data_IF_022048989217
#
_entry.id   IF_022048989217
#
_cell.length_a   1.000
_cell.length_b   1.000
_cell.length_c   1.000
_cell.angle_alpha   90.00
_cell.angle_beta   90.00
_cell.angle_gamma   90.00
#
_symmetry.space_group_name_H-M   'P 1'
#
loop_
_entity.id
_entity.type
_entity.pdbx_description
1 polymer ?
#
# COMPACT_ATOMS: atom_id res chain seq x y z
N UNK A 1 -56.74 -9.53 14.62
CA UNK A 1 -56.36 -10.58 13.92
C UNK A 1 -55.81 -9.97 12.56
N UNK A 2 -54.80 -8.90 12.63
CA UNK A 2 -54.48 -8.41 11.22
C UNK A 2 -52.91 -8.17 11.60
N UNK A 3 -52.67 -6.99 12.26
CA UNK A 3 -51.44 -6.51 12.87
C UNK A 3 -50.49 -7.71 13.71
N UNK A 4 -50.33 -8.82 13.46
CA UNK A 4 -49.65 -9.88 13.79
C UNK A 4 -49.11 -10.37 12.78
N UNK A 5 -49.72 -10.49 11.72
CA UNK A 5 -48.93 -10.89 11.00
C UNK A 5 -47.90 -10.29 10.03
N UNK A 6 -48.18 -9.10 9.91
CA UNK A 6 -47.04 -8.17 9.21
C UNK A 6 -45.59 -8.20 9.86
N UNK A 7 -45.66 -8.34 11.17
CA UNK A 7 -44.67 -8.40 12.06
C UNK A 7 -44.01 -9.77 12.06
N UNK A 8 -44.70 -10.79 11.63
CA UNK A 8 -43.42 -12.20 10.94
C UNK A 8 -42.90 -12.03 9.74
N UNK A 9 -43.41 -11.52 8.91
CA UNK A 9 -42.64 -10.99 7.59
C UNK A 9 -41.76 -10.43 7.41
N UNK A 10 -41.44 -9.45 8.44
CA UNK A 10 -40.10 -8.42 8.60
C UNK A 10 -39.07 -8.67 9.63
N UNK A 11 -39.26 -10.23 10.16
CA UNK A 11 -38.18 -10.51 10.58
C UNK A 11 -37.08 -11.59 9.21
N UNK A 12 -37.77 -11.64 8.85
CA UNK A 12 -37.19 -12.81 7.54
C UNK A 12 -35.96 -11.86 6.53
N UNK A 13 -36.16 -10.68 6.40
CA UNK A 13 -35.58 -10.28 5.19
C UNK A 13 -33.76 -9.12 6.17
N UNK A 14 -33.71 -9.80 7.11
CA UNK A 14 -32.69 -9.55 7.59
C UNK A 14 -31.34 -10.40 8.41
N UNK A 15 -31.89 -11.45 8.10
CA UNK A 15 -31.07 -12.68 7.93
C UNK A 15 -30.77 -13.70 6.99
N UNK A 16 -29.58 -13.41 6.53
CA UNK A 16 -29.32 -14.45 5.92
C UNK A 16 -28.41 -14.73 4.46
N UNK A 17 -27.68 -13.38 4.19
CA UNK A 17 -26.50 -12.90 3.35
C UNK A 17 -25.20 -13.81 3.66
N UNK A 18 -25.28 -14.31 5.20
CA UNK A 18 -24.11 -14.79 5.40
C UNK A 18 -23.76 -16.26 5.50
N UNK A 19 -25.19 -17.37 4.71
CA UNK A 19 -25.13 -18.95 4.35
C UNK A 19 -25.35 -18.79 2.92
N UNK A 20 -25.74 -18.30 2.35
CA UNK A 20 -26.14 -18.49 0.87
C UNK A 20 -24.49 -18.59 -0.09
N UNK A 21 -23.27 -18.14 0.80
CA UNK A 21 -21.90 -18.50 -0.02
C UNK A 21 -21.60 -19.57 0.48
N UNK A 22 -22.21 -20.51 1.26
CA UNK A 22 -21.98 -22.23 1.39
C UNK A 22 -22.22 -23.20 0.73
N UNK A 23 -23.45 -22.24 -0.13
CA UNK A 23 -24.43 -23.47 -0.77
C UNK A 23 -24.30 -23.57 -2.13
N UNK A 24 -23.48 -22.28 -3.30
CA UNK A 24 -23.14 -22.03 -4.01
C UNK A 24 -21.79 -22.94 -4.76
N UNK A 25 -21.04 -23.49 -3.90
CA UNK A 25 -20.12 -24.03 -3.99
C UNK A 25 -19.04 -22.81 -4.55
N UNK A 26 -18.88 -21.60 -4.88
CA UNK A 26 -18.42 -20.54 -5.30
C UNK A 26 -17.39 -20.19 -4.17
N UNK A 27 -16.85 -20.61 -3.69
CA UNK A 27 -14.94 -19.88 -3.03
C UNK A 27 -15.49 -18.65 -3.34
N UNK A 28 -15.89 -17.88 -2.81
CA UNK A 28 -15.64 -16.41 -2.95
C UNK A 28 -14.17 -16.20 -3.17
N UNK A 29 -13.32 -15.96 -4.18
CA UNK A 29 -12.02 -16.07 -4.02
C UNK A 29 -11.44 -14.31 -3.54
N UNK A 30 -11.63 -14.39 -2.20
CA UNK A 30 -11.53 -13.73 -1.51
C UNK A 30 -9.62 -12.51 -1.90
N UNK A 31 -9.98 -11.84 -2.54
CA UNK A 31 -8.58 -11.09 -2.94
C UNK A 31 -7.83 -11.39 -2.07
N UNK A 32 -6.43 -12.28 -2.38
CA UNK A 32 -5.63 -11.95 -1.26
C UNK A 32 -5.25 -11.07 -0.51
N UNK A 33 -5.09 -10.85 0.72
CA UNK A 33 -5.18 -10.30 1.86
C UNK A 33 -3.65 -9.00 1.98
N UNK A 34 -3.08 -9.47 0.62
CA UNK A 34 -2.03 -8.63 0.02
C UNK A 34 -1.93 -7.89 -1.17
N UNK A 35 -3.18 -8.20 -2.31
CA UNK A 35 -3.09 -7.65 -3.61
C UNK A 35 -3.05 -6.27 -3.63
N UNK A 36 -3.70 -5.54 -3.20
CA UNK A 36 -3.66 -3.96 -2.78
C UNK A 36 -2.41 -3.71 -2.47
N UNK A 37 -1.63 -4.20 -1.48
CA UNK A 37 -0.69 -3.79 -0.65
C UNK A 37 0.39 -3.82 -1.88
N UNK A 38 0.69 -4.96 -2.16
CA UNK A 38 1.76 -5.67 -3.40
C UNK A 38 1.68 -4.98 -4.39
N UNK A 39 0.47 -4.36 -5.00
CA UNK A 39 0.46 -3.28 -6.75
C UNK A 39 0.58 -2.17 -5.86
N UNK A 40 0.51 -1.69 -5.17
CA UNK A 40 0.70 -0.44 -4.07
C UNK A 40 2.04 -0.09 -4.16
N UNK A 41 2.84 -0.95 -2.93
CA UNK A 41 4.12 -1.02 -2.94
C UNK A 41 4.84 -1.06 -4.28
N UNK A 42 4.78 -1.34 -5.11
CA UNK A 42 5.21 -1.33 -6.26
C UNK A 42 5.21 -0.69 -7.19
N UNK A 43 3.68 -0.13 -7.29
CA UNK A 43 3.62 1.32 -7.87
C UNK A 43 4.71 2.10 -7.29
N UNK A 44 4.73 2.43 -5.88
CA UNK A 44 5.39 3.33 -4.68
C UNK A 44 6.85 3.17 -5.04
N UNK A 45 7.64 2.33 -5.30
CA UNK A 45 8.82 1.75 -5.74
C UNK A 45 8.84 2.03 -7.11
N UNK A 46 7.85 2.25 -8.12
CA UNK A 46 8.04 2.61 -9.22
C UNK A 46 8.43 4.27 -9.46
N UNK A 47 7.93 4.96 -8.33
CA UNK A 47 7.78 6.12 -8.47
C UNK A 47 9.04 6.67 -8.19
N UNK A 48 9.39 6.06 -7.09
CA UNK A 48 10.96 6.22 -6.14
C UNK A 48 11.69 5.96 -7.46
N UNK A 49 11.90 4.77 -8.25
CA UNK A 49 12.56 4.82 -8.94
C UNK A 49 12.97 5.76 -10.43
N UNK A 50 11.98 6.01 -10.77
CA UNK A 50 11.28 7.46 -11.82
C UNK A 50 12.01 8.55 -11.11
N UNK A 51 11.97 8.99 -9.82
CA UNK A 51 11.88 10.04 -9.38
C UNK A 51 14.09 10.41 -9.40
N UNK A 52 14.45 8.82 -9.30
CA UNK A 52 15.66 9.10 -8.66
C UNK A 52 16.20 9.05 -10.24
N UNK A 53 15.69 8.54 -11.09
CA UNK A 53 16.19 8.63 -12.76
C UNK A 53 16.04 10.22 -13.26
N UNK A 54 14.63 10.92 -12.71
CA UNK A 54 14.87 12.42 -13.10
C UNK A 54 15.89 13.02 -12.08
N UNK A 55 16.21 12.96 -10.88
CA UNK A 55 17.19 13.11 -10.25
C UNK A 55 18.73 13.38 -11.25
N UNK A 56 18.86 12.21 -11.77
CA UNK A 56 20.24 12.19 -12.56
C UNK A 56 20.14 13.10 -13.69
N UNK A 57 18.96 13.24 -14.37
CA UNK A 57 19.05 13.78 -15.27
C UNK A 57 18.44 15.10 -14.90
N UNK A 58 18.02 16.21 -14.58
CA UNK A 58 17.77 17.08 -13.96
C UNK A 58 19.09 17.88 -12.90
N UNK A 59 19.48 17.10 -12.43
CA UNK A 59 20.26 17.66 -11.05
C UNK A 59 19.86 18.38 -10.07
N UNK A 60 18.61 17.45 -10.12
CA UNK A 60 17.69 18.45 -9.11
C UNK A 60 17.23 17.88 -7.81
N UNK A 61 18.08 18.21 -6.27
CA UNK A 61 17.58 17.53 -5.20
C UNK A 61 16.48 17.72 -4.88
N UNK A 62 15.19 18.32 -5.09
CA UNK A 62 13.94 18.11 -5.02
C UNK A 62 13.41 16.72 -5.58
N UNK A 63 14.06 16.24 -6.93
CA UNK A 63 13.58 14.61 -7.30
C UNK A 63 14.14 13.84 -6.09
N UNK A 64 15.41 14.28 -5.51
CA UNK A 64 16.11 12.92 -5.06
C UNK A 64 15.47 13.00 -3.53
N UNK A 65 14.80 13.86 -2.98
CA UNK A 65 13.69 13.74 -1.67
C UNK A 65 12.94 13.08 -1.90
N UNK A 66 12.03 13.84 -3.05
CA UNK A 66 10.79 12.86 -3.91
C UNK A 66 11.11 11.48 -4.25
N UNK A 67 11.77 11.06 -4.33
CA UNK A 67 12.50 9.26 -4.70
C UNK A 67 12.51 9.19 -3.83
N UNK A 68 12.81 9.33 -2.37
CA UNK A 68 13.29 9.10 -1.05
C UNK A 68 12.07 8.72 -0.26
N UNK A 69 11.01 9.40 -0.43
CA UNK A 69 10.12 9.43 0.31
C UNK A 69 9.33 8.23 -0.26
N UNK A 70 9.05 8.08 -1.72
CA UNK A 70 8.05 6.91 -2.58
C UNK A 70 9.27 5.61 -2.06
N UNK A 71 10.09 5.41 -2.07
CA UNK A 71 10.83 4.41 -1.49
C UNK A 71 10.51 4.38 0.02
N UNK A 72 10.47 4.66 0.98
CA UNK A 72 9.75 4.87 2.06
C UNK A 72 8.61 4.34 2.23
N UNK A 73 7.78 4.93 1.48
CA UNK A 73 6.50 4.40 1.76
C UNK A 73 5.84 3.30 1.00
N UNK A 74 6.98 2.74 -0.44
CA UNK A 74 7.42 1.33 -0.67
C UNK A 74 7.33 0.24 0.76
N UNK A 75 8.64 0.63 1.44
CA UNK A 75 9.05 -0.06 2.14
C UNK A 75 7.72 -0.06 3.46
N UNK A 76 7.29 0.72 3.81
CA UNK A 76 6.03 0.92 4.72
C UNK A 76 4.91 0.25 4.62
N UNK A 77 4.69 0.41 2.99
CA UNK A 77 3.41 -0.32 2.73
C UNK A 77 3.66 -1.45 2.29
N UNK A 78 5.16 -2.28 2.19
CA UNK A 78 5.08 -3.87 2.15
C UNK A 78 5.01 -4.16 3.74
N UNK A 79 5.54 -3.53 4.48
CA UNK A 79 6.01 -4.17 6.36
C UNK A 79 4.43 -4.17 7.05
N UNK A 80 3.20 -3.38 6.47
CA UNK A 80 2.07 -3.19 6.87
C UNK A 80 1.45 -4.72 6.87
N UNK A 81 1.64 -5.34 5.80
CA UNK A 81 0.70 -6.77 5.97
C UNK A 81 1.88 -7.94 5.86
N UNK A 82 2.68 -7.82 6.97
CA UNK A 82 3.02 -8.89 7.20
C UNK A 82 2.88 -9.80 7.97
N UNK A 83 1.50 -9.76 8.38
CA UNK A 83 0.60 -10.26 8.54
C UNK A 83 -0.09 -11.87 7.63
N UNK A 84 0.10 -11.21 6.35
CA UNK A 84 -0.77 -11.70 5.13
C UNK A 84 0.35 -12.80 4.26
N UNK A 85 1.58 -12.72 5.06
CA UNK A 85 2.64 -13.54 4.86
C UNK A 85 2.29 -14.95 4.86
N UNK A 86 1.97 -15.39 4.11
CA UNK A 86 1.16 -17.08 4.25
C UNK A 86 2.25 -17.13 2.67
N UNK A 87 3.67 -18.36 3.53
CA UNK A 87 4.28 -18.12 2.47
C UNK A 87 3.71 -19.23 1.48
N UNK A 88 2.88 -19.69 1.59
CA UNK A 88 1.85 -20.72 0.60
C UNK A 88 1.32 -19.93 -0.46
N UNK A 89 0.84 -18.58 -0.76
CA UNK A 89 0.42 -17.70 -1.41
C UNK A 89 1.40 -16.92 -2.29
N UNK A 90 1.51 -17.36 -3.70
CA UNK A 90 2.04 -16.01 -4.23
C UNK A 90 2.92 -14.83 -4.31
N UNK A 91 2.44 -13.99 -3.26
CA UNK A 91 2.72 -12.63 -2.95
C UNK A 91 3.55 -12.51 -2.06
N UNK A 92 4.02 -13.59 -1.48
CA UNK A 92 5.32 -13.89 -0.42
C UNK A 92 6.39 -13.54 -1.07
N UNK A 93 6.98 -14.73 -2.22
CA UNK A 93 7.74 -13.76 -3.04
C UNK A 93 7.61 -12.66 -3.60
N UNK A 94 6.94 -11.95 -4.19
CA UNK A 94 6.88 -11.10 -4.76
C UNK A 94 7.08 -9.68 -4.12
N UNK A 95 6.28 -9.98 -2.37
CA UNK A 95 7.01 -9.03 -1.18
C UNK A 95 8.15 -8.90 -0.92
N UNK A 96 8.80 -10.66 -0.74
CA UNK A 96 10.14 -11.00 -0.56
C UNK A 96 11.02 -9.90 -1.31
N UNK A 97 11.14 -9.88 -2.46
CA UNK A 97 11.57 -9.38 -3.60
C UNK A 97 11.68 -8.14 -3.61
N UNK A 98 10.55 -7.54 -3.76
CA UNK A 98 10.62 -5.76 -3.45
C UNK A 98 10.83 -5.25 -2.22
N UNK A 99 11.07 -6.27 -1.28
CA UNK A 99 11.63 -5.47 0.11
C UNK A 99 13.00 -5.62 -0.20
N UNK A 100 13.64 -6.48 -1.16
CA UNK A 100 15.10 -6.44 -1.48
C UNK A 100 15.70 -5.56 -2.49
N UNK A 101 14.67 -5.10 -3.39
CA UNK A 101 14.72 -4.03 -4.40
C UNK A 101 14.59 -2.61 -3.70
N UNK A 102 13.56 -2.60 -2.85
CA UNK A 102 13.81 -1.24 -2.26
C UNK A 102 14.85 -1.13 -0.88
N UNK A 103 15.53 -1.81 -0.53
CA UNK A 103 16.87 -2.28 0.26
C UNK A 103 18.32 -1.42 -0.74
N UNK A 104 18.13 -1.89 -1.74
CA UNK A 104 19.08 -1.32 -2.59
C UNK A 104 18.87 -0.03 -3.55
N UNK A 105 17.69 0.24 -3.68
CA UNK A 105 17.40 1.63 -4.16
C UNK A 105 17.08 2.19 -2.80
N UNK A 106 16.76 2.00 -1.48
CA UNK A 106 17.30 3.18 -0.87
C UNK A 106 18.71 3.58 -0.74
N UNK A 107 19.41 2.73 -0.55
CA UNK A 107 20.96 2.59 -0.42
C UNK A 107 21.73 3.50 -1.40
N UNK A 108 21.30 4.08 -3.24
CA UNK A 108 21.60 4.50 -3.57
C UNK A 108 21.69 5.72 -3.33
N UNK A 109 19.63 6.14 -3.25
CA UNK A 109 19.20 7.30 -2.95
C UNK A 109 19.93 7.88 -1.71
N UNK A 110 19.94 6.99 -0.42
CA UNK A 110 20.95 7.42 0.81
C UNK A 110 21.98 8.68 0.36
N UNK A 111 22.79 7.76 -0.27
CA UNK A 111 24.50 7.90 -0.95
C UNK A 111 24.76 9.29 -1.64
N UNK A 112 23.60 9.68 -2.44
CA UNK A 112 23.32 10.87 -3.25
C UNK A 112 22.58 11.71 -2.46
N UNK A 113 21.73 11.54 -0.85
CA UNK A 113 21.14 12.61 -0.59
C UNK A 113 22.65 13.77 0.15
N UNK A 114 22.14 15.58 -0.05
CA UNK A 114 23.17 16.43 0.39
C UNK A 114 23.24 16.07 2.09
N UNK A 115 22.07 15.57 2.66
CA UNK A 115 22.19 15.55 4.36
C UNK A 115 22.57 14.34 4.75
N UNK A 116 23.17 14.29 5.88
CA UNK A 116 23.66 13.08 6.97
C UNK A 116 22.53 12.37 6.99
N UNK A 117 21.75 12.90 7.30
CA UNK A 117 20.38 12.19 8.25
C UNK A 117 18.99 12.62 7.54
N UNK A 118 18.45 12.26 6.35
CA UNK A 118 17.37 11.81 5.74
C UNK A 118 16.22 11.44 6.94
N UNK A 119 16.16 10.73 7.52
CA UNK A 119 15.32 9.86 8.47
C UNK A 119 15.02 11.00 9.68
N UNK A 120 16.07 11.85 9.88
CA UNK A 120 15.27 12.93 10.35
C UNK A 120 14.80 14.06 10.06
N UNK A 121 14.99 14.34 8.34
CA UNK A 121 14.44 15.45 7.24
C UNK A 121 13.12 14.63 7.34
N UNK A 122 12.75 13.63 7.40
CA UNK A 122 11.28 12.66 6.58
C UNK A 122 10.54 13.19 7.86
N UNK A 123 11.17 13.00 9.02
CA UNK A 123 10.25 13.31 10.48
C UNK A 123 9.79 14.93 10.72
N UNK A 124 10.82 15.56 10.60
CA UNK A 124 10.38 16.74 10.14
C UNK A 124 9.10 17.67 9.60
N UNK A 125 9.52 16.98 8.16
CA UNK A 125 9.23 17.58 6.84
C UNK A 125 7.77 16.44 6.29
N UNK A 126 7.65 15.17 7.01
CA UNK A 126 6.29 15.05 6.96
C UNK A 126 5.08 15.63 6.77
N UNK A 127 4.59 16.26 7.48
CA UNK A 127 3.53 17.23 7.52
C UNK A 127 3.36 17.79 6.27
N UNK A 128 4.56 18.60 5.85
CA UNK A 128 4.63 19.22 4.79
C UNK A 128 4.85 18.98 3.32
N UNK A 129 5.30 17.43 3.59
CA UNK A 129 5.68 16.58 2.27
C UNK A 129 3.84 15.93 1.89
N UNK A 130 3.13 15.49 2.77
CA UNK A 130 1.82 15.06 2.83
C UNK A 130 0.66 16.21 2.75
N UNK A 131 0.99 17.53 3.13
CA UNK A 131 0.26 18.55 2.39
C UNK A 131 0.64 18.70 1.11
N UNK A 132 1.87 18.66 0.39
CA UNK A 132 2.09 19.14 -0.88
C UNK A 132 1.27 17.83 -1.94
N UNK A 133 1.72 16.79 -1.13
CA UNK A 133 1.53 15.46 -1.98
C UNK A 133 -0.21 15.25 -2.07
N UNK A 134 -0.82 15.75 -1.08
CA UNK A 134 -1.99 15.69 -1.20
C UNK A 134 -3.13 16.60 -1.03
N UNK A 135 -2.20 17.54 -1.89
CA UNK A 135 -3.07 18.96 -2.63
C UNK A 135 -3.38 18.90 -4.37
N UNK A 136 -2.88 17.45 -4.59
CA UNK A 136 -2.78 17.72 -6.13
C UNK A 136 -4.14 16.82 -5.95
N UNK A 137 -5.16 16.77 -5.47
CA UNK A 137 -6.67 15.95 -5.75
C UNK A 137 -7.66 16.64 -5.74
N UNK A 138 -7.84 17.86 -5.61
CA UNK A 138 -8.13 18.63 -5.89
C UNK A 138 -8.81 19.41 -6.63
#
# INVERSE_FOLDING_TARGET
MRSLILLFSLGFVLQGCSEIAQMTGQETIRPPCADRVVSRAFQQYGEAKSGLALYFEELNDNRLYQAYYAAWDSRNTVSSVKKCWDRRVSHYNALSNLMGMNRELAQIILINMPDEDPGDMISIYREQYDRVMNLRSD
#
